data_IF_689632179028
#
_entry.id   IF_689632179028
#
_cell.length_a   1.000
_cell.length_b   1.000
_cell.length_c   1.000
_cell.angle_alpha   90.00
_cell.angle_beta   90.00
_cell.angle_gamma   90.00
#
_symmetry.space_group_name_H-M   'P 1'
#
loop_
_entity.id
_entity.type
_entity.pdbx_description
1 polymer ?
#
# COMPACT_ATOMS: atom_id res chain seq x y z
N UNK A 1 25.37 28.41 23.10
CA UNK A 1 25.77 27.32 22.00
C UNK A 1 24.46 26.06 22.07
N UNK A 2 23.85 25.22 23.19
CA UNK A 2 22.85 24.65 23.28
C UNK A 2 21.79 24.59 22.67
N UNK A 3 21.24 26.11 22.64
CA UNK A 3 19.96 26.77 22.26
C UNK A 3 19.59 26.18 20.37
N UNK A 4 21.03 26.29 19.59
CA UNK A 4 21.34 25.96 18.29
C UNK A 4 21.15 24.51 17.83
N UNK A 5 21.35 23.49 18.74
CA UNK A 5 21.29 22.17 18.62
C UNK A 5 20.02 21.43 18.90
N UNK A 6 19.05 22.07 19.75
CA UNK A 6 18.34 21.74 20.23
C UNK A 6 17.26 22.24 18.78
N UNK A 7 17.21 23.23 18.28
CA UNK A 7 16.51 24.09 17.30
C UNK A 7 16.83 22.85 15.68
N UNK A 8 17.93 22.55 15.73
CA UNK A 8 18.13 21.31 14.53
C UNK A 8 17.72 19.94 15.17
N UNK A 9 17.70 19.78 15.97
CA UNK A 9 16.93 18.11 16.43
C UNK A 9 15.57 18.50 16.49
N UNK A 10 14.63 19.42 16.20
CA UNK A 10 13.32 19.11 16.55
C UNK A 10 13.15 19.48 15.22
N UNK A 11 13.90 20.93 14.09
CA UNK A 11 14.18 20.39 12.94
C UNK A 11 14.24 19.29 12.04
N UNK A 12 15.04 18.49 12.55
CA UNK A 12 15.18 17.36 12.12
C UNK A 12 14.21 16.16 12.61
N UNK A 13 14.04 16.52 13.76
CA UNK A 13 12.65 15.35 14.30
C UNK A 13 11.52 16.02 13.86
N UNK A 14 11.06 17.06 13.14
CA UNK A 14 9.93 17.65 12.07
C UNK A 14 10.20 17.09 10.48
N UNK A 15 10.90 17.34 10.22
CA UNK A 15 11.77 16.55 8.79
C UNK A 15 11.53 15.03 9.06
N UNK A 16 11.53 14.67 9.79
CA UNK A 16 11.54 13.02 9.84
C UNK A 16 9.84 12.12 10.25
N UNK A 17 9.04 13.35 10.54
CA UNK A 17 7.66 13.06 10.92
C UNK A 17 7.17 13.17 9.66
N UNK A 18 7.62 14.35 8.84
CA UNK A 18 7.05 15.05 7.76
C UNK A 18 7.10 14.18 6.27
N UNK A 19 7.58 13.01 6.06
CA UNK A 19 8.14 12.10 4.78
C UNK A 19 7.68 11.08 5.23
N UNK A 20 6.73 10.23 5.85
CA UNK A 20 6.54 9.02 6.14
C UNK A 20 4.85 8.32 6.31
N UNK A 21 4.21 9.44 5.57
CA UNK A 21 2.89 8.63 5.44
C UNK A 21 2.13 9.38 4.56
N UNK A 22 2.53 8.74 3.08
CA UNK A 22 1.34 9.13 2.02
C UNK A 22 0.00 9.23 2.45
N UNK A 23 -0.95 10.54 2.21
CA UNK A 23 -1.81 11.31 2.92
C UNK A 23 -2.98 10.22 1.33
N UNK A 24 -4.48 10.03 2.64
CA UNK A 24 -5.00 9.20 1.72
C UNK A 24 -5.44 10.72 0.12
N UNK A 25 -5.13 11.80 0.26
CA UNK A 25 -5.10 12.43 -0.46
C UNK A 25 -4.24 12.47 -1.71
N UNK A 26 -2.79 12.28 -1.10
CA UNK A 26 -1.21 11.64 -2.27
C UNK A 26 -2.12 10.30 -3.17
N UNK A 27 -2.94 9.61 -3.12
CA UNK A 27 -3.67 8.38 -3.56
C UNK A 27 -4.16 8.88 -4.52
N UNK A 28 -4.03 7.89 -6.07
CA UNK A 28 -4.63 8.36 -7.41
C UNK A 28 -6.15 8.67 -6.65
N UNK A 29 -6.94 9.63 -7.54
CA UNK A 29 -8.11 9.68 -7.48
C UNK A 29 -8.94 8.44 -7.47
N UNK A 30 -8.82 7.35 -8.52
CA UNK A 30 -9.68 6.23 -8.73
C UNK A 30 -9.33 5.06 -7.58
N UNK A 31 -8.24 5.50 -7.18
CA UNK A 31 -8.22 4.12 -5.43
C UNK A 31 -8.43 5.13 -4.85
N UNK A 32 -8.71 6.28 -4.63
CA UNK A 32 -9.64 7.12 -3.49
C UNK A 32 -11.09 6.56 -3.38
N UNK A 33 -11.87 6.04 -4.02
CA UNK A 33 -12.95 5.88 -4.42
C UNK A 33 -13.41 4.70 -4.59
N UNK A 34 -12.17 3.52 -5.45
CA UNK A 34 -12.49 2.36 -5.68
C UNK A 34 -12.11 1.63 -4.47
N UNK A 35 -11.02 1.87 -3.96
CA UNK A 35 -10.49 1.17 -2.76
C UNK A 35 -11.29 1.14 -1.13
N UNK A 36 -12.20 1.75 -0.93
CA UNK A 36 -13.19 2.01 -0.38
C UNK A 36 -14.11 0.20 -0.70
N UNK A 37 -14.73 0.87 -1.96
CA UNK A 37 -15.54 -0.89 -2.48
C UNK A 37 -15.02 -1.93 -2.24
N UNK A 38 -13.09 -1.50 -2.18
CA UNK A 38 -12.95 -3.11 -2.59
C UNK A 38 -12.48 -3.75 -1.12
N UNK A 39 -12.22 -2.58 -0.20
CA UNK A 39 -11.95 -3.36 0.80
C UNK A 39 -13.34 -3.85 1.31
N UNK A 40 -14.17 -3.14 1.87
CA UNK A 40 -15.89 -3.18 2.06
C UNK A 40 -15.94 -4.57 1.54
N UNK A 41 -15.55 -5.02 0.33
CA UNK A 41 -16.19 -6.09 -0.48
C UNK A 41 -14.82 -7.66 0.26
N UNK A 42 -13.86 -7.15 0.56
CA UNK A 42 -12.70 -8.18 0.70
C UNK A 42 -12.73 -7.91 2.48
N UNK A 43 -13.10 -6.97 3.44
CA UNK A 43 -14.12 -7.50 4.68
C UNK A 43 -14.97 -8.35 4.79
N UNK A 44 -15.51 -8.45 4.11
CA UNK A 44 -16.78 -9.52 4.08
C UNK A 44 -16.34 -10.70 3.64
N UNK A 45 -15.14 -10.97 2.59
CA UNK A 45 -15.08 -12.51 2.10
C UNK A 45 -14.14 -12.96 3.24
N UNK A 46 -12.84 -12.08 3.79
CA UNK A 46 -11.95 -12.53 4.60
C UNK A 46 -12.17 -12.84 5.84
N UNK A 47 -13.30 -11.94 6.53
CA UNK A 47 -13.50 -11.66 7.78
C UNK A 47 -12.22 -10.85 8.51
N UNK A 48 -11.39 -10.18 7.73
CA UNK A 48 -10.18 -9.05 8.16
C UNK A 48 -11.19 -8.31 8.96
N UNK A 49 -10.82 -8.06 9.98
CA UNK A 49 -11.32 -6.42 10.76
C UNK A 49 -10.55 -5.45 10.43
N UNK A 50 -10.49 -4.38 11.13
CA UNK A 50 -10.14 -2.75 11.07
C UNK A 50 -9.00 -3.18 11.92
N UNK A 51 -8.87 -3.79 13.03
CA UNK A 51 -7.50 -3.51 13.79
C UNK A 51 -6.39 -4.45 13.11
N UNK A 52 -6.84 -5.36 12.40
CA UNK A 52 -6.05 -6.49 11.72
C UNK A 52 -5.21 -5.30 10.45
N UNK A 53 -5.84 -4.61 9.61
CA UNK A 53 -5.34 -3.28 8.29
C UNK A 53 -4.36 -2.97 9.37
N UNK A 54 -5.10 -1.97 10.32
CA UNK A 54 -3.82 -1.09 11.05
C UNK A 54 -2.59 -1.64 11.71
N UNK A 55 -2.78 -3.00 11.59
CA UNK A 55 -1.49 -3.71 12.80
C UNK A 55 -1.32 -4.05 11.33
N UNK A 56 -1.01 -4.50 10.32
CA UNK A 56 -0.44 -4.70 9.03
C UNK A 56 0.21 -3.54 8.57
N UNK A 57 -0.29 -1.97 9.07
CA UNK A 57 -0.01 -0.70 8.55
C UNK A 57 1.23 -0.31 8.98
N UNK A 58 1.11 -1.31 10.84
CA UNK A 58 2.56 -1.12 11.39
C UNK A 58 3.18 -1.98 11.27
N UNK A 59 3.52 -2.75 10.31
CA UNK A 59 4.25 -4.48 9.77
C UNK A 59 3.98 -5.45 10.99
N UNK A 60 2.65 -5.96 11.10
CA UNK A 60 2.32 -6.95 12.04
C UNK A 60 1.00 -7.40 10.73
N UNK A 61 1.54 -8.64 10.36
CA UNK A 61 0.87 -9.35 9.32
C UNK A 61 0.05 -10.81 9.94
N UNK A 62 -0.60 -10.54 10.39
CA UNK A 62 -1.93 -11.34 10.75
C UNK A 62 -1.98 -12.59 9.50
N UNK A 63 -2.05 -13.90 9.80
CA UNK A 63 -2.18 -14.80 9.14
C UNK A 63 -3.95 -14.81 7.80
N UNK A 64 -4.62 -14.02 8.69
CA UNK A 64 -6.02 -13.87 7.70
C UNK A 64 -5.55 -12.44 6.72
N UNK A 65 -4.26 -11.69 6.77
CA UNK A 65 -3.91 -10.55 6.17
C UNK A 65 -3.33 -11.00 4.42
N UNK A 66 -2.84 -11.96 4.32
CA UNK A 66 -2.83 -12.80 2.92
C UNK A 66 -3.71 -12.66 2.01
N UNK A 67 -4.87 -13.81 2.65
CA UNK A 67 -6.22 -13.76 2.08
C UNK A 67 -6.58 -12.60 1.45
N UNK A 68 -6.80 -11.43 2.35
CA UNK A 68 -7.16 -10.31 2.30
C UNK A 68 -6.11 -9.29 0.91
N UNK A 69 -5.12 -9.24 1.52
CA UNK A 69 -4.37 -8.64 0.21
C UNK A 69 -4.70 -9.01 -1.29
N UNK A 70 -4.75 -10.82 -1.27
CA UNK A 70 -4.94 -11.24 -2.76
C UNK A 70 -6.40 -10.78 -2.54
N UNK A 71 -7.37 -10.73 -2.05
CA UNK A 71 -8.28 -10.05 -2.38
C UNK A 71 -8.52 -8.83 -3.11
N UNK A 72 -8.18 -8.12 -2.51
CA UNK A 72 -7.55 -6.36 -3.02
C UNK A 72 -6.90 -6.55 -4.20
N UNK A 73 -6.19 -7.35 -4.16
CA UNK A 73 -5.44 -7.09 -5.49
C UNK A 73 -5.94 -7.99 -7.11
N UNK A 74 -7.12 -8.57 -6.44
CA UNK A 74 -8.08 -9.62 -7.40
C UNK A 74 -8.84 -8.68 -7.86
N UNK A 75 -9.96 -8.35 -7.15
CA UNK A 75 -10.68 -7.21 -6.84
C UNK A 75 -10.60 -6.24 -7.76
N UNK A 76 -9.40 -5.38 -7.91
CA UNK A 76 -9.01 -4.66 -8.15
C UNK A 76 -8.40 -4.45 -10.14
N UNK A 77 -8.75 -6.14 -10.34
CA UNK A 77 -7.89 -6.33 -11.72
C UNK A 77 -6.45 -6.03 -11.75
N UNK A 78 -5.68 -5.82 -11.24
CA UNK A 78 -4.55 -5.08 -10.99
C UNK A 78 -3.52 -6.26 -10.94
N UNK A 79 -3.98 -7.66 -10.82
CA UNK A 79 -3.34 -9.12 -10.85
C UNK A 79 -4.58 -9.94 -11.10
N UNK A 80 -3.78 -11.01 -12.02
CA UNK A 80 -4.98 -12.40 -12.36
C UNK A 80 -5.10 -13.25 -11.55
N UNK A 81 -5.74 -13.85 -11.61
CA UNK A 81 -5.82 -15.44 -10.86
C UNK A 81 -5.02 -16.15 -11.17
N UNK A 82 -4.27 -16.16 -11.81
CA UNK A 82 -2.51 -16.78 -12.06
C UNK A 82 -1.63 -15.65 -11.66
N UNK A 83 -1.55 -14.92 -10.97
CA UNK A 83 -0.93 -13.61 -10.22
C UNK A 83 -0.09 -12.89 -11.02
N UNK A 84 -0.54 -12.71 -12.20
CA UNK A 84 0.39 -12.25 -12.93
C UNK A 84 -0.12 -10.57 -13.17
N UNK A 85 0.84 -9.44 -12.82
CA UNK A 85 0.42 -8.36 -12.94
C UNK A 85 0.05 -7.43 -13.96
N UNK A 86 -1.01 -6.88 -13.92
CA UNK A 86 -1.55 -6.06 -15.13
C UNK A 86 -1.26 -4.54 -15.11
N UNK A 87 0.21 -4.75 -15.38
CA UNK A 87 0.91 -3.13 -15.28
C UNK A 87 -0.16 -1.60 -15.99
N UNK A 88 -0.96 -2.30 -16.52
CA UNK A 88 -1.61 -1.17 -17.00
C UNK A 88 -2.85 -0.48 -16.13
N UNK A 89 -3.25 -1.55 -15.22
CA UNK A 89 -3.74 -1.40 -14.23
C UNK A 89 -3.60 -1.11 -12.66
N UNK A 90 -2.21 -1.28 -12.62
CA UNK A 90 -0.95 -0.61 -11.67
C UNK A 90 -0.63 0.60 -11.74
N UNK A 91 -0.60 0.90 -12.90
CA UNK A 91 -0.01 2.42 -13.27
C UNK A 91 -1.57 3.22 -13.15
N UNK A 92 -2.57 2.75 -13.42
CA UNK A 92 -3.64 3.72 -13.54
C UNK A 92 -4.25 4.38 -11.94
N UNK A 93 -4.11 3.34 -11.14
CA UNK A 93 -3.97 3.58 -9.49
C UNK A 93 -3.21 3.71 -8.70
N UNK A 94 -2.03 3.59 -9.18
CA UNK A 94 -0.61 4.11 -8.25
C UNK A 94 -0.33 4.99 -9.64
N UNK A 95 -0.40 6.43 -9.37
CA UNK A 95 0.56 7.62 -9.96
C UNK A 95 2.11 7.78 -9.51
N UNK A 96 2.11 7.95 -10.74
CA UNK A 96 3.92 8.71 -10.39
C UNK A 96 4.18 9.27 -9.23
N UNK A 97 3.50 10.19 -8.16
CA UNK A 97 3.27 10.36 -6.84
C UNK A 97 3.53 9.78 -5.75
N UNK A 98 2.59 8.09 -6.07
CA UNK A 98 2.86 7.62 -5.05
C UNK A 98 3.60 6.03 -5.35
N UNK A 99 3.96 5.77 -6.95
CA UNK A 99 5.05 4.77 -7.25
C UNK A 99 5.59 5.28 -8.29
N UNK A 100 6.78 5.48 -8.18
CA UNK A 100 7.52 5.61 -9.13
C UNK A 100 7.54 4.92 -10.70
N UNK A 101 7.20 5.03 -11.76
CA UNK A 101 7.29 4.05 -13.33
C UNK A 101 8.40 3.53 -13.30
N UNK A 102 9.71 3.60 -12.93
CA UNK A 102 10.75 2.56 -12.68
C UNK A 102 10.41 1.00 -11.52
N UNK A 103 10.09 2.04 -10.45
CA UNK A 103 9.63 1.33 -9.35
C UNK A 103 8.17 0.17 -9.29
N UNK A 104 7.68 0.62 -10.26
CA UNK A 104 6.62 -0.13 -11.04
C UNK A 104 6.87 -1.62 -11.24
N UNK A 105 8.17 -1.76 -12.69
CA UNK A 105 8.49 -2.93 -12.75
C UNK A 105 9.22 -3.91 -11.79
N UNK A 106 9.05 -3.43 -10.44
CA UNK A 106 9.70 -4.31 -9.21
C UNK A 106 8.40 -5.53 -8.85
N UNK A 107 7.36 -5.05 -9.04
CA UNK A 107 6.00 -6.29 -8.76
C UNK A 107 5.85 -7.10 -9.72
N UNK A 108 6.36 -7.46 -10.67
CA UNK A 108 6.59 -8.41 -11.88
C UNK A 108 7.22 -9.39 -11.26
N UNK A 109 8.27 -9.44 -10.73
CA UNK A 109 9.16 -10.39 -10.34
C UNK A 109 8.53 -10.93 -8.80
N UNK A 110 8.59 -9.98 -8.37
CA UNK A 110 7.17 -10.36 -6.53
C UNK A 110 6.53 -11.44 -6.98
N UNK A 111 5.52 -11.20 -8.02
CA UNK A 111 3.82 -11.72 -7.96
C UNK A 111 4.82 -12.94 -8.77
N UNK A 112 5.67 -13.05 -9.40
CA UNK A 112 6.13 -14.25 -10.04
C UNK A 112 6.80 -15.24 -8.55
N UNK A 113 7.49 -14.60 -7.82
CA UNK A 113 7.77 -15.43 -6.67
C UNK A 113 6.87 -15.92 -5.71
N UNK A 114 5.61 -15.27 -5.45
CA UNK A 114 4.95 -15.62 -4.79
C UNK A 114 3.73 -16.82 -5.06
N UNK A 115 4.15 -16.58 -6.52
CA UNK A 115 3.52 -18.50 -6.99
C UNK A 115 4.47 -19.41 -6.46
N UNK A 116 5.59 -19.07 -6.07
CA UNK A 116 6.86 -20.67 -5.94
C UNK A 116 6.62 -20.78 -4.46
N UNK A 117 5.78 -19.83 -3.51
CA UNK A 117 5.71 -20.12 -1.89
C UNK A 117 4.47 -20.67 -1.61
#
# INVERSE_FOLDING_TARGET
>A
MATKYITVLLVCMYLHTGYCSLSFQDLGEHLQTDGIKWAERCHAITGVTEEEVEDAMKGIFPDTFGPYITCLWLTSEVMTPTMDIILEKLKYYLNDKVLKSDEIAQYVPCAANARNL
#
